data_IF_356929191600
#
_entry.id   IF_356929191600
#
_cell.length_a   1.000
_cell.length_b   1.000
_cell.length_c   1.000
_cell.angle_alpha   90.00
_cell.angle_beta   90.00
_cell.angle_gamma   90.00
#
_symmetry.space_group_name_H-M   'P 1'
#
loop_
_entity.id
_entity.type
_entity.pdbx_description
1 polymer ?
#
# COMPACT_ATOMS: atom_id res chain seq x y z
N UNK A 1 13.97 6.57 -13.76
CA UNK A 1 12.53 6.20 -12.41
C UNK A 1 12.98 4.90 -11.76
N UNK A 2 12.68 4.62 -10.53
CA UNK A 2 12.95 3.62 -9.87
C UNK A 2 11.64 3.23 -9.80
N UNK A 3 11.19 1.86 -9.92
CA UNK A 3 10.23 1.42 -9.73
C UNK A 3 10.06 -0.12 -8.79
N UNK A 4 9.44 -0.31 -7.71
CA UNK A 4 8.78 -1.12 -6.58
C UNK A 4 8.05 -1.86 -7.03
N UNK A 5 7.40 -3.10 -6.58
CA UNK A 5 6.52 -3.68 -6.04
C UNK A 5 6.33 -4.06 -4.19
N UNK A 6 5.42 -3.31 -3.90
CA UNK A 6 5.51 -4.10 -2.35
C UNK A 6 4.16 -4.92 -1.84
N UNK A 7 4.22 -6.10 -1.31
CA UNK A 7 2.87 -6.57 -0.74
C UNK A 7 2.46 -6.42 0.28
N UNK A 8 1.48 -5.66 1.15
CA UNK A 8 0.75 -5.35 2.09
C UNK A 8 -0.09 -6.85 2.26
N UNK A 9 -0.38 -7.73 3.65
CA UNK A 9 -1.17 -8.71 3.30
C UNK A 9 -1.74 -9.04 4.73
N UNK A 10 -2.75 -9.08 5.12
CA UNK A 10 -3.55 -9.30 6.20
C UNK A 10 -3.38 -10.73 6.97
N UNK A 11 -2.53 -10.73 7.63
CA UNK A 11 -2.23 -12.17 8.39
C UNK A 11 -3.10 -12.91 9.39
N UNK A 12 -3.96 -11.67 9.73
CA UNK A 12 -4.76 -11.75 10.84
C UNK A 12 -6.02 -12.43 10.56
N UNK A 13 -6.99 -12.65 11.59
CA UNK A 13 -8.32 -13.60 11.96
C UNK A 13 -9.57 -12.86 11.26
N UNK A 14 -8.94 -11.16 11.41
CA UNK A 14 -10.51 -10.42 10.81
C UNK A 14 -10.56 -9.37 9.67
N UNK A 15 -11.26 -9.11 8.72
CA UNK A 15 -10.88 -8.02 8.43
C UNK A 15 -10.22 -6.81 8.70
N UNK A 16 -9.44 -6.27 8.11
CA UNK A 16 -9.20 -5.20 8.20
C UNK A 16 -8.57 -4.00 6.56
N UNK A 17 -8.31 -2.94 7.20
CA UNK A 17 -8.86 -1.23 6.53
C UNK A 17 -6.99 -0.86 6.41
N UNK A 18 -6.85 -1.13 5.06
CA UNK A 18 -5.31 -0.20 4.71
C UNK A 18 -5.75 0.98 4.55
N UNK A 19 -5.19 1.93 4.79
CA UNK A 19 -5.43 3.14 4.52
C UNK A 19 -4.11 3.62 3.78
N UNK A 20 -4.12 4.49 2.48
CA UNK A 20 -3.03 4.88 1.47
C UNK A 20 -2.76 5.79 1.25
N UNK A 21 -1.93 6.71 2.18
CA UNK A 21 -1.74 8.39 2.61
C UNK A 21 -1.06 8.56 1.55
N UNK A 22 -0.76 9.70 1.22
CA UNK A 22 -1.61 10.66 1.82
C UNK A 22 -2.88 11.05 1.71
N UNK A 23 -3.31 9.94 0.47
CA UNK A 23 -5.13 10.21 0.43
C UNK A 23 -5.82 9.44 1.38
N UNK A 24 -5.70 8.86 2.55
CA UNK A 24 -6.78 8.23 3.41
C UNK A 24 -7.42 7.51 2.25
N UNK A 25 -6.62 6.83 1.52
CA UNK A 25 -7.74 5.89 0.33
C UNK A 25 -7.74 4.52 1.32
N UNK A 26 -8.98 4.30 1.65
CA UNK A 26 -9.26 2.71 2.25
C UNK A 26 -9.25 1.50 1.83
N UNK A 27 -8.37 0.55 1.74
CA UNK A 27 -8.52 -0.69 0.99
C UNK A 27 -9.00 -2.02 1.99
N UNK A 28 -9.69 -2.26 2.14
CA UNK A 28 -10.27 -3.59 2.86
C UNK A 28 -9.74 -4.49 2.21
N UNK A 29 -8.95 -5.55 3.64
CA UNK A 29 -8.39 -6.95 3.05
C UNK A 29 -9.02 -7.85 3.84
N UNK A 30 -9.88 -8.88 3.61
CA UNK A 30 -10.09 -9.93 4.01
C UNK A 30 -8.65 -10.38 4.75
N UNK A 31 -9.23 -11.53 5.80
CA UNK A 31 -7.59 -12.29 6.55
C UNK A 31 -7.61 -13.52 5.10
N UNK A 32 -5.65 -13.16 5.16
CA UNK A 32 -5.23 -13.88 4.24
C UNK A 32 -5.20 -13.28 2.47
N UNK A 33 -5.89 -12.32 2.34
CA UNK A 33 -5.71 -11.47 1.47
C UNK A 33 -4.60 -10.16 1.22
N UNK A 34 -3.79 -10.02 0.42
CA UNK A 34 -2.54 -8.74 0.30
C UNK A 34 -3.07 -7.80 -0.93
N UNK A 35 -2.34 -6.90 -0.70
CA UNK A 35 -2.47 -5.40 -1.34
C UNK A 35 -1.73 -5.30 -2.04
N UNK A 36 -1.18 -5.20 -3.36
CA UNK A 36 0.00 -5.07 -3.78
C UNK A 36 0.14 -3.72 -4.07
N UNK A 37 1.21 -2.76 -3.87
CA UNK A 37 1.34 -1.67 -3.79
C UNK A 37 2.80 -1.01 -5.08
N UNK A 38 2.81 -0.65 -5.82
CA UNK A 38 3.36 0.04 -7.09
C UNK A 38 4.28 1.24 -6.46
N UNK A 39 5.40 1.43 -5.81
CA UNK A 39 5.79 2.81 -5.72
C UNK A 39 7.42 3.08 -6.53
N UNK A 40 7.48 4.09 -6.65
CA UNK A 40 8.11 4.43 -7.72
C UNK A 40 9.30 5.89 -6.86
N UNK A 41 10.48 6.21 -7.34
CA UNK A 41 10.93 7.86 -6.88
C UNK A 41 12.31 7.60 -7.82
N UNK A 42 12.17 8.52 -8.30
CA UNK A 42 13.37 9.10 -9.49
C UNK A 42 14.79 9.29 -9.02
N UNK A 43 14.89 8.62 -7.52
CA UNK A 43 16.44 9.31 -6.99
C UNK A 43 16.99 8.10 -6.64
N UNK A 44 16.42 7.15 -5.66
CA UNK A 44 16.82 6.52 -4.54
C UNK A 44 15.69 5.09 -4.68
N UNK A 45 15.91 4.08 -4.23
CA UNK A 45 15.46 3.29 -4.01
C UNK A 45 14.22 3.09 -3.33
N UNK A 46 12.73 2.92 -4.19
CA UNK A 46 11.31 2.99 -3.62
C UNK A 46 11.32 2.48 -2.22
N UNK A 47 10.72 3.22 -1.12
CA UNK A 47 10.25 2.29 -0.06
C UNK A 47 8.79 2.83 0.77
N UNK A 48 8.27 2.12 1.12
CA UNK A 48 7.18 2.09 2.03
C UNK A 48 7.41 2.57 3.61
N UNK A 49 6.51 3.14 4.33
CA UNK A 49 6.33 2.55 5.67
C UNK A 49 5.38 2.26 5.56
N UNK A 50 5.21 1.49 6.98
CA UNK A 50 4.30 0.75 7.38
C UNK A 50 3.49 0.88 8.66
N UNK A 51 2.91 1.62 9.07
CA UNK A 51 2.54 1.31 10.29
C UNK A 51 1.03 0.90 10.67
N UNK A 52 1.32 -0.70 11.41
CA UNK A 52 0.46 -1.45 11.33
C UNK A 52 0.00 -1.05 13.16
N UNK A 53 -1.55 -0.81 13.54
CA UNK A 53 -2.30 -0.89 14.34
C UNK A 53 -2.97 -2.13 14.73
N UNK A 54 -2.26 -3.40 15.74
CA UNK A 54 -3.50 -4.28 15.61
C UNK A 54 -4.82 -4.09 16.08
N UNK A 55 -5.36 -3.30 16.11
CA UNK A 55 -6.93 -3.02 16.89
C UNK A 55 -7.44 -1.83 15.73
N UNK A 56 -6.94 -1.46 14.99
CA UNK A 56 -7.07 -0.34 14.15
C UNK A 56 -6.78 -0.63 13.06
N UNK A 57 -6.24 0.25 11.79
CA UNK A 57 -6.16 0.46 10.45
C UNK A 57 -4.36 0.19 10.22
N UNK A 58 -4.27 -0.28 8.75
CA UNK A 58 -2.74 -0.36 8.45
C UNK A 58 -3.09 0.86 7.32
N UNK A 59 -1.58 1.66 8.43
CA UNK A 59 -1.69 2.50 7.04
C UNK A 59 -0.12 2.46 6.28
N UNK A 60 -0.08 3.10 5.27
CA UNK A 60 0.65 3.02 4.04
C UNK A 60 1.21 4.28 3.48
N UNK A 61 2.59 4.89 3.57
CA UNK A 61 3.14 6.05 3.73
C UNK A 61 4.25 6.10 2.48
N UNK A 62 4.62 6.82 1.23
CA UNK A 62 5.63 6.40 1.01
C UNK A 62 6.56 7.38 1.87
N UNK A 63 7.90 5.83 1.43
CA UNK A 63 8.87 7.25 2.34
C UNK A 63 9.61 8.09 1.57
N UNK A 64 10.60 8.70 2.31
CA UNK A 64 11.46 10.00 1.32
C UNK A 64 10.59 10.86 0.39
N UNK A 65 11.24 10.73 -0.63
CA UNK A 65 10.75 10.87 -2.04
C UNK A 65 9.90 9.97 -2.95
N UNK A 66 9.64 8.69 -2.54
CA UNK A 66 8.97 7.85 -3.15
C UNK A 66 7.86 8.28 -2.97
N UNK A 67 6.65 8.07 -4.50
CA UNK A 67 5.40 7.86 -5.06
C UNK A 67 4.87 6.79 -4.78
N UNK A 68 3.39 6.67 -4.05
CA UNK A 68 3.07 5.41 -4.72
C UNK A 68 1.94 5.74 -5.94
N UNK A 69 2.01 4.87 -6.84
CA UNK A 69 1.66 5.23 -8.02
C UNK A 69 0.27 4.33 -8.48
N UNK A 70 0.44 2.99 -7.91
CA UNK A 70 -1.03 2.11 -7.84
C UNK A 70 -0.98 1.45 -6.78
N UNK A 71 -2.17 0.70 -6.55
CA UNK A 71 -2.98 -0.36 -5.57
C UNK A 71 -3.58 -1.08 -6.00
N UNK A 72 -3.44 -2.40 -6.12
CA UNK A 72 -3.92 -3.51 -7.02
C UNK A 72 -4.34 -5.19 -6.01
N UNK A 73 -5.70 -5.58 -6.22
CA UNK A 73 -5.27 -6.98 -5.18
C UNK A 73 -5.87 -8.20 -6.50
N UNK A 74 -4.39 -8.93 -6.25
CA UNK A 74 -4.36 -9.63 -7.52
C UNK A 74 -3.98 -9.13 -8.70
N UNK A 75 -4.58 -9.41 -9.61
CA UNK A 75 -4.41 -9.14 -11.18
C UNK A 75 -5.51 -7.57 -11.14
N UNK A 76 -5.80 -7.06 -10.51
CA UNK A 76 -7.28 -5.84 -10.28
C UNK A 76 -6.54 -4.40 -9.67
N UNK A 77 -6.43 -3.85 -11.05
CA UNK A 77 -5.81 -2.53 -10.23
C UNK A 77 -7.28 -1.76 -9.91
N UNK A 78 -7.42 -1.62 -8.17
CA UNK A 78 -7.95 -1.10 -7.23
C UNK A 78 -7.26 0.79 -7.88
N UNK A 79 -6.75 1.34 -7.49
CA UNK A 79 -6.88 2.80 -8.24
C UNK A 79 -5.09 3.01 -8.48
N UNK A 80 -5.06 4.02 -9.19
CA UNK A 80 -3.93 4.45 -10.04
C UNK A 80 -3.94 5.93 -9.21
N UNK A 81 -2.53 6.45 -9.13
CA UNK A 81 -2.60 7.96 -8.46
C UNK A 81 -1.90 8.97 -9.56
N UNK A 82 -1.34 7.92 -10.35
CA UNK A 82 -0.59 8.54 -11.57
C UNK A 82 -1.15 9.89 -11.89
N UNK A 83 -0.73 10.83 -12.13
CA UNK A 83 -1.24 11.98 -12.88
C UNK A 83 -0.89 11.47 -14.32
#
# INVERSE_FOLDING_TARGET
MKKATKAIRNGGARARIVLIEPWAFPVELQPGEALTVVVTNDCDAPELDVCDDPEGTIQVYPAGKSVIQSVAQGPKIIRSFAA
#
